data_IF_466520303993
#
_entry.id   IF_466520303993
#
_cell.length_a   1.000
_cell.length_b   1.000
_cell.length_c   1.000
_cell.angle_alpha   90.00
_cell.angle_beta   90.00
_cell.angle_gamma   90.00
#
_symmetry.space_group_name_H-M   'P 1'
#
loop_
_entity.id
_entity.type
_entity.pdbx_description
1 polymer ?
#
# COMPACT_ATOMS: atom_id res chain seq x y z
N UNK A 1 -13.12 14.42 16.94
CA UNK A 1 -11.42 13.91 16.07
C UNK A 1 -11.57 12.91 16.00
N UNK A 2 -11.74 12.39 14.61
CA UNK A 2 -11.63 10.97 14.00
C UNK A 2 -10.14 10.82 13.76
N UNK A 3 -9.46 9.74 14.62
CA UNK A 3 -7.96 9.42 14.32
C UNK A 3 -7.57 9.18 13.03
N UNK A 4 -7.03 10.34 12.20
CA UNK A 4 -6.18 9.73 10.80
C UNK A 4 -4.82 9.30 10.93
N UNK A 5 -4.66 7.74 10.42
CA UNK A 5 -3.32 7.14 10.32
C UNK A 5 -3.11 7.22 9.00
N UNK A 6 -1.63 6.70 8.69
CA UNK A 6 -1.54 6.73 7.48
C UNK A 6 -1.22 5.11 7.31
N UNK A 7 -1.42 4.30 6.27
CA UNK A 7 -1.13 2.65 6.09
C UNK A 7 0.10 2.78 4.80
N UNK A 8 0.88 2.06 4.27
CA UNK A 8 1.37 1.71 3.46
C UNK A 8 1.01 0.22 2.85
N UNK A 9 0.69 0.32 0.98
CA UNK A 9 0.75 -0.21 0.17
C UNK A 9 1.59 -0.77 -0.27
N UNK A 10 2.26 -2.45 -0.23
CA UNK A 10 2.93 -2.70 -1.29
C UNK A 10 2.70 -3.06 -2.42
N UNK A 11 2.86 -2.67 -3.39
CA UNK A 11 2.75 -2.58 -5.09
C UNK A 11 3.70 -3.23 -5.84
N UNK A 12 2.94 -4.31 -6.24
CA UNK A 12 3.85 -5.65 -7.14
C UNK A 12 3.69 -4.98 -8.79
N UNK A 13 4.88 -4.47 -9.59
CA UNK A 13 4.76 -3.71 -10.80
C UNK A 13 5.28 -5.54 -12.00
N UNK A 14 4.09 -5.83 -12.71
CA UNK A 14 4.86 -6.62 -13.79
C UNK A 14 6.25 -6.03 -14.95
N UNK A 15 6.17 -7.19 -15.76
CA UNK A 15 7.24 -6.63 -16.53
C UNK A 15 7.19 -5.36 -17.32
N UNK A 16 6.39 -4.62 -17.41
CA UNK A 16 5.85 -3.36 -17.97
C UNK A 16 6.21 -1.98 -17.13
N UNK A 17 6.05 -2.60 -15.66
CA UNK A 17 5.84 -1.51 -14.91
C UNK A 17 5.07 -0.06 -14.92
N UNK A 18 3.95 -0.74 -15.57
CA UNK A 18 2.81 0.39 -15.74
C UNK A 18 1.76 -0.29 -15.08
N UNK A 19 1.46 -1.29 -15.15
CA UNK A 19 0.27 -2.14 -13.82
C UNK A 19 0.52 -2.32 -12.90
N UNK A 20 1.05 -1.79 -11.63
CA UNK A 20 1.20 -1.83 -10.60
C UNK A 20 0.04 -2.22 -9.55
N UNK A 21 -0.27 -3.60 -8.96
CA UNK A 21 -1.32 -4.06 -8.59
C UNK A 21 -0.92 -3.95 -7.12
N UNK A 22 -1.83 -3.25 -6.14
CA UNK A 22 -1.71 -4.26 -4.81
C UNK A 22 -1.21 -5.72 -4.30
N UNK A 23 0.00 -5.25 -3.80
CA UNK A 23 0.24 -7.06 -3.54
C UNK A 23 0.65 -7.70 -2.38
N UNK A 24 0.73 -6.79 -1.58
CA UNK A 24 0.80 -7.06 0.30
C UNK A 24 -0.01 -5.15 0.84
N UNK A 25 -0.80 -5.21 1.51
CA UNK A 25 -0.73 -4.02 2.83
C UNK A 25 0.41 -4.60 3.79
N UNK A 26 0.63 -3.22 4.16
CA UNK A 26 2.09 -3.30 5.23
C UNK A 26 0.92 -3.09 6.66
N UNK A 27 0.82 -3.81 7.77
CA UNK A 27 -0.04 -3.61 8.73
C UNK A 27 0.54 -2.34 10.04
N UNK A 28 1.29 -1.92 9.48
CA UNK A 28 2.04 -0.62 9.79
C UNK A 28 1.29 0.73 10.01
N UNK A 29 0.68 1.47 10.83
CA UNK A 29 0.02 2.78 10.57
C UNK A 29 1.24 3.71 11.23
N UNK A 30 1.58 4.56 10.41
CA UNK A 30 1.94 5.87 10.65
C UNK A 30 1.19 7.24 11.20
N UNK A 31 1.81 8.08 12.00
CA UNK A 31 0.40 9.19 12.86
C UNK A 31 0.57 10.35 11.64
N UNK A 32 1.77 10.49 10.57
CA UNK A 32 1.93 11.57 9.75
C UNK A 32 2.79 11.04 8.34
N UNK A 33 2.08 11.54 7.04
CA UNK A 33 2.81 11.30 6.01
C UNK A 33 4.32 11.06 5.88
N UNK A 34 5.08 12.12 6.39
CA UNK A 34 6.13 12.19 6.76
C UNK A 34 6.49 11.41 7.26
N UNK A 35 6.17 10.72 8.22
CA UNK A 35 6.83 9.30 8.48
C UNK A 35 6.48 7.91 7.76
N UNK A 36 5.83 7.83 6.86
CA UNK A 36 5.14 7.10 6.74
C UNK A 36 6.27 6.92 5.00
N UNK A 37 6.44 7.98 4.37
CA UNK A 37 7.59 8.42 3.33
C UNK A 37 8.86 7.80 3.58
N UNK A 38 9.35 8.02 5.23
CA UNK A 38 10.36 7.89 5.39
C UNK A 38 11.14 6.36 5.66
N UNK A 39 10.01 5.53 5.86
CA UNK A 39 9.68 4.29 5.94
C UNK A 39 9.53 3.33 4.58
N UNK A 40 9.22 4.43 3.61
CA UNK A 40 8.80 3.31 2.24
C UNK A 40 10.33 3.02 2.16
N UNK A 41 11.49 3.19 1.66
CA UNK A 41 12.99 2.14 1.46
C UNK A 41 12.96 1.11 2.03
N UNK A 42 12.34 1.06 3.51
CA UNK A 42 12.67 0.20 4.37
C UNK A 42 11.84 -0.48 4.35
N UNK A 43 10.46 -0.87 3.81
CA UNK A 43 9.31 -1.38 3.59
C UNK A 43 9.28 -2.05 2.25
N UNK A 44 10.19 -1.33 1.34
CA UNK A 44 10.37 -1.99 0.09
C UNK A 44 11.24 -3.26 0.45
N UNK A 45 12.51 -2.71 0.81
CA UNK A 45 13.78 -3.71 1.26
C UNK A 45 13.14 -5.18 2.00
N UNK A 46 11.96 -4.95 3.27
CA UNK A 46 11.54 -5.62 3.95
C UNK A 46 10.63 -6.50 3.12
N UNK A 47 10.13 -6.09 1.97
CA UNK A 47 9.02 -6.82 1.13
C UNK A 47 9.38 -7.38 -0.08
N UNK A 48 10.85 -7.84 -0.19
CA UNK A 48 11.67 -8.42 -1.26
C UNK A 48 11.02 -9.73 -1.44
N UNK A 49 10.62 -10.42 -0.76
CA UNK A 49 10.06 -11.39 -1.09
C UNK A 49 8.45 -11.95 -1.89
N UNK A 50 7.85 -10.77 -2.10
CA UNK A 50 6.83 -10.35 -2.96
C UNK A 50 7.50 -10.83 -4.53
N UNK A 51 6.39 -11.52 -5.06
CA UNK A 51 6.38 -12.51 -5.77
C UNK A 51 6.44 -11.45 -7.65
N UNK A 52 6.89 -10.05 -7.45
CA UNK A 52 7.08 -9.65 -8.52
C UNK A 52 8.40 -9.01 -8.82
N UNK A 53 8.59 -8.50 -10.14
CA UNK A 53 9.72 -8.15 -10.49
C UNK A 53 10.35 -6.73 -9.94
N UNK A 54 9.19 -6.11 -10.00
CA UNK A 54 9.42 -4.32 -9.74
C UNK A 54 8.35 -4.51 -8.61
N UNK A 55 8.95 -4.15 -7.29
CA UNK A 55 7.85 -3.52 -6.36
C UNK A 55 8.56 -2.04 -6.01
N UNK A 56 7.22 -1.38 -5.90
CA UNK A 56 6.90 -0.07 -5.25
C UNK A 56 6.04 0.30 -4.03
N UNK A 57 5.79 0.90 -3.02
CA UNK A 57 5.19 1.24 -2.30
C UNK A 57 4.39 2.48 -2.00
N UNK A 58 2.80 2.62 -1.51
CA UNK A 58 2.65 3.96 -1.72
C UNK A 58 1.85 4.02 -0.26
N UNK A 59 2.16 5.22 0.17
CA UNK A 59 1.24 5.58 1.20
C UNK A 59 -0.09 6.32 1.44
N UNK A 60 -1.14 5.45 2.21
CA UNK A 60 -2.39 5.91 1.83
C UNK A 60 -2.96 6.57 3.22
N UNK A 61 -3.64 7.64 2.63
CA UNK A 61 -4.30 8.38 4.12
C UNK A 61 -5.27 7.39 4.65
N UNK A 62 -5.47 6.47 5.83
CA UNK A 62 -6.85 6.19 6.43
C UNK A 62 -7.58 6.97 7.27
N UNK A 63 -8.50 7.87 7.09
CA UNK A 63 -9.09 8.37 7.91
C UNK A 63 -10.67 7.82 7.77
N UNK A 64 -11.02 7.60 8.09
CA UNK A 64 -12.86 6.64 8.41
C UNK A 64 -13.84 6.49 6.79
N UNK A 65 -12.92 6.68 5.37
CA UNK A 65 -12.95 7.01 4.17
C UNK A 65 -12.70 5.11 3.75
N UNK A 66 -11.89 4.49 4.43
CA UNK A 66 -11.36 2.88 4.00
C UNK A 66 -11.93 2.12 4.06
N UNK A 67 -13.09 2.14 3.66
CA UNK A 67 -14.16 0.98 3.40
C UNK A 67 -14.66 0.98 1.99
N UNK A 68 -14.18 1.41 0.74
CA UNK A 68 -14.30 1.36 0.05
C UNK A 68 -12.88 0.52 -1.31
N UNK A 69 -11.95 -0.52 -0.46
CA UNK A 69 -11.71 -1.40 -1.23
C UNK A 69 -12.58 -2.15 -1.66
N UNK A 70 -13.03 -1.96 -3.26
CA UNK A 70 -14.08 -2.47 -3.54
C UNK A 70 -14.31 -3.79 -3.67
N UNK A 71 -15.51 -4.52 -2.92
CA UNK A 71 -16.24 -5.40 -3.10
C UNK A 71 -16.54 -5.18 -4.62
N UNK A 72 -15.51 -5.80 -5.73
CA UNK A 72 -15.76 -6.37 -7.07
C UNK A 72 -17.27 -7.34 -6.82
N UNK A 73 -18.46 -6.59 -7.70
CA UNK A 73 -19.38 -7.78 -7.21
C UNK A 73 -19.04 -8.41 -8.08
N UNK A 74 -19.09 -9.71 -7.89
CA UNK A 74 -18.76 -10.85 -8.41
C UNK A 74 -20.55 -11.04 -8.96
N UNK A 75 -20.82 -10.32 -10.09
CA UNK A 75 -22.01 -9.79 -11.18
C UNK A 75 -21.69 -11.23 -12.41
N UNK A 76 -22.14 -12.77 -12.29
CA UNK A 76 -23.75 -13.20 -12.28
C UNK A 76 -23.77 -13.90 -13.90
#
# INVERSE_FOLDING_TARGET
MQPIFYVMAILGCGDGSVDCTEARMVPARYETMAQCRADLANRIAANTDVPYPVIGADCRRIGAQVAKAERKPSQG
#
